data_IF_074847430501
#
_entry.id   IF_074847430501
#
_cell.length_a   1.000
_cell.length_b   1.000
_cell.length_c   1.000
_cell.angle_alpha   90.00
_cell.angle_beta   90.00
_cell.angle_gamma   90.00
#
_symmetry.space_group_name_H-M   'P 1'
#
loop_
_entity.id
_entity.type
_entity.pdbx_description
1 polymer ?
#
# COMPACT_ATOMS: atom_id res chain seq x y z
N UNK A 1 -16.10 34.59 -3.60
CA UNK A 1 -15.29 35.08 -4.33
C UNK A 1 -14.00 33.91 -3.85
N UNK A 2 -14.18 32.65 -3.04
CA UNK A 2 -13.08 31.82 -2.86
C UNK A 2 -13.35 30.74 -4.30
N UNK A 3 -14.49 30.37 -4.51
CA UNK A 3 -14.15 29.47 -5.79
C UNK A 3 -13.83 29.58 -7.08
N UNK A 4 -13.70 31.18 -7.24
CA UNK A 4 -12.95 31.23 -8.54
C UNK A 4 -11.29 31.53 -8.46
N UNK A 5 -10.92 31.42 -7.56
CA UNK A 5 -9.32 31.51 -7.26
C UNK A 5 -9.19 30.29 -7.58
N UNK A 6 -10.09 29.34 -7.26
CA UNK A 6 -8.96 27.91 -7.35
C UNK A 6 -9.17 27.48 -8.77
N UNK A 7 -10.07 27.52 -10.04
CA UNK A 7 -10.41 27.58 -11.10
C UNK A 7 -9.32 28.18 -11.77
N UNK A 8 -8.77 29.13 -11.24
CA UNK A 8 -7.55 29.63 -12.45
C UNK A 8 -6.33 29.18 -12.31
N UNK A 9 -5.71 28.45 -10.70
CA UNK A 9 -4.85 27.83 -10.48
C UNK A 9 -5.02 26.79 -10.99
N UNK A 10 -5.84 25.80 -11.40
CA UNK A 10 -5.39 24.69 -12.04
C UNK A 10 -5.28 24.17 -13.42
N UNK A 11 -5.76 25.98 -14.46
CA UNK A 11 -5.73 26.10 -15.41
C UNK A 11 -4.42 26.74 -15.97
N UNK A 12 -3.24 27.19 -15.08
CA UNK A 12 -2.03 27.20 -15.01
C UNK A 12 -1.04 26.36 -14.99
N UNK A 13 -1.12 25.40 -14.02
CA UNK A 13 -0.03 24.20 -13.91
C UNK A 13 -0.57 23.38 -14.82
N UNK A 14 -1.43 23.95 -15.98
CA UNK A 14 -1.70 22.87 -17.86
C UNK A 14 -0.38 23.25 -18.66
N UNK A 15 -0.74 24.52 -18.54
CA UNK A 15 0.01 25.37 -19.38
C UNK A 15 1.69 24.89 -19.80
N UNK A 16 2.36 24.99 -18.01
CA UNK A 16 3.90 24.52 -18.01
C UNK A 16 4.57 23.42 -18.53
N UNK A 17 3.34 22.71 -19.40
CA UNK A 17 3.79 20.97 -19.35
C UNK A 17 4.06 20.69 -21.55
N UNK A 18 3.77 22.03 -21.55
CA UNK A 18 4.27 22.08 -23.21
C UNK A 18 6.35 22.36 -23.17
N UNK A 19 6.22 21.92 -23.12
CA UNK A 19 8.16 21.43 -23.62
C UNK A 19 8.17 21.40 -25.09
N UNK A 20 8.48 21.93 -25.70
CA UNK A 20 8.73 21.72 -27.31
C UNK A 20 9.36 20.12 -27.38
N UNK A 21 8.45 18.96 -27.68
CA UNK A 21 9.03 17.82 -27.86
C UNK A 21 8.92 18.24 -29.72
N UNK A 22 10.26 17.80 -29.63
CA UNK A 22 10.67 17.85 -31.24
C UNK A 22 10.00 16.43 -31.50
N UNK A 23 9.22 16.67 -32.64
CA UNK A 23 8.95 15.10 -33.25
C UNK A 23 10.15 15.06 -34.14
N UNK A 24 11.12 13.95 -33.71
CA UNK A 24 11.55 13.46 -34.77
C UNK A 24 10.56 12.57 -35.67
N UNK A 25 11.15 12.70 -36.90
CA UNK A 25 10.21 11.94 -37.98
C UNK A 25 9.60 10.91 -37.68
N UNK A 26 8.37 10.86 -36.96
CA UNK A 26 7.24 9.85 -37.06
C UNK A 26 6.80 9.20 -38.28
N UNK A 27 7.69 8.31 -38.78
CA UNK A 27 7.04 7.62 -39.77
C UNK A 27 5.52 7.13 -39.70
N UNK A 28 4.18 6.85 -40.49
CA UNK A 28 3.02 6.47 -39.95
C UNK A 28 3.00 5.13 -39.82
N UNK A 29 3.16 4.04 -38.98
CA UNK A 29 3.01 2.14 -39.05
C UNK A 29 2.27 2.27 -39.96
N UNK A 30 2.35 0.96 -40.62
CA UNK A 30 1.37 0.48 -41.64
C UNK A 30 0.25 -0.35 -40.36
N UNK A 31 -0.71 -0.39 -41.39
CA UNK A 31 -1.93 -1.00 -41.04
C UNK A 31 -1.33 -2.84 -40.43
N UNK A 32 -0.24 -3.05 -41.22
CA UNK A 32 -0.27 -4.71 -40.79
C UNK A 32 0.70 -4.21 -39.67
N UNK A 33 1.64 -3.22 -39.21
CA UNK A 33 2.44 -3.19 -38.30
C UNK A 33 1.88 -2.97 -37.20
N UNK A 34 0.79 -2.15 -37.20
CA UNK A 34 -0.01 -2.04 -35.85
C UNK A 34 -1.09 -2.87 -35.27
N UNK A 35 -1.43 -4.09 -36.33
CA UNK A 35 -2.09 -5.19 -36.26
C UNK A 35 -0.70 -6.26 -35.58
N UNK A 36 0.54 -6.14 -35.51
CA UNK A 36 1.06 -7.04 -34.57
C UNK A 36 2.12 -6.73 -33.19
N UNK A 37 1.40 -4.86 -33.08
CA UNK A 37 1.17 -4.23 -31.77
C UNK A 37 -0.08 -5.07 -30.83
N UNK A 38 0.25 -6.33 -30.72
CA UNK A 38 -0.66 -7.09 -29.41
C UNK A 38 -0.36 -6.06 -28.24
N UNK A 39 -1.27 -5.12 -27.85
CA UNK A 39 -0.95 -4.04 -26.62
C UNK A 39 -1.29 -5.24 -25.12
N UNK A 40 -0.64 -6.33 -25.58
CA UNK A 40 -0.11 -7.35 -24.29
C UNK A 40 0.74 -6.54 -23.33
N UNK A 41 1.90 -5.84 -23.80
CA UNK A 41 3.43 -5.24 -23.23
C UNK A 41 2.48 -4.52 -22.41
N UNK A 42 2.67 -4.95 -20.59
CA UNK A 42 2.32 -3.83 -19.74
C UNK A 42 3.14 -2.57 -19.57
N UNK A 43 3.30 -1.84 -18.66
CA UNK A 43 4.06 -0.99 -18.42
C UNK A 43 4.98 -1.99 -17.49
N UNK A 44 6.61 -1.73 -17.60
CA UNK A 44 6.89 -1.85 -16.67
C UNK A 44 7.92 -0.13 -16.12
N UNK A 45 7.98 -0.67 -14.97
CA UNK A 45 8.49 1.41 -14.33
C UNK A 45 9.35 0.57 -13.39
N UNK A 46 10.55 1.42 -13.10
CA UNK A 46 11.57 1.21 -11.75
C UNK A 46 10.89 3.05 -11.09
N UNK A 47 11.26 2.86 -9.81
CA UNK A 47 11.07 3.84 -9.10
C UNK A 47 12.24 3.82 -8.33
N UNK A 48 13.72 4.04 -9.37
CA UNK A 48 15.13 4.35 -8.97
C UNK A 48 14.86 6.28 -7.97
N UNK A 49 15.95 6.05 -7.20
CA UNK A 49 16.29 7.51 -6.63
C UNK A 49 14.11 7.77 -5.84
N UNK A 50 13.56 7.35 -6.16
CA UNK A 50 12.19 7.69 -5.36
C UNK A 50 12.12 8.29 -3.97
N UNK A 51 11.69 9.65 -3.70
CA UNK A 51 11.35 9.63 -2.43
C UNK A 51 10.43 10.96 -2.36
N UNK A 52 9.53 10.69 -1.28
CA UNK A 52 8.45 11.36 -1.33
C UNK A 52 8.42 11.98 0.38
N UNK A 53 8.13 13.66 0.31
CA UNK A 53 8.19 14.03 1.52
C UNK A 53 7.36 15.15 1.87
N UNK A 54 6.46 15.43 2.54
CA UNK A 54 5.53 16.70 2.82
C UNK A 54 5.07 16.79 3.81
N UNK A 55 4.28 17.79 4.23
CA UNK A 55 3.39 18.33 5.50
C UNK A 55 1.65 17.55 5.42
N UNK A 56 1.74 16.73 4.13
CA UNK A 56 0.74 16.54 3.61
C UNK A 56 -0.02 15.31 5.40
N UNK A 57 -1.50 15.71 5.54
CA UNK A 57 -2.21 15.52 6.26
C UNK A 57 -3.49 14.64 6.16
N UNK A 58 -3.66 13.26 6.28
CA UNK A 58 -4.98 12.44 6.24
C UNK A 58 -5.90 12.53 7.34
N UNK A 59 -6.68 12.77 7.21
CA UNK A 59 -7.64 13.18 8.79
C UNK A 59 -9.17 12.34 8.36
N UNK A 60 -9.42 11.59 8.96
CA UNK A 60 -10.57 10.88 9.24
C UNK A 60 -11.23 11.29 10.26
N UNK A 61 -12.35 11.97 10.27
CA UNK A 61 -13.25 12.85 10.72
C UNK A 61 -14.53 11.82 11.36
N UNK A 62 -14.60 11.34 12.63
CA UNK A 62 -16.26 10.30 13.14
C UNK A 62 -17.30 11.67 12.87
N UNK A 63 -18.24 11.00 12.65
CA UNK A 63 -19.51 11.82 12.25
C UNK A 63 -20.00 11.44 13.66
N UNK A 64 -19.69 11.25 14.79
CA UNK A 64 -20.26 11.56 16.07
C UNK A 64 -20.05 12.81 16.65
N UNK A 65 -20.89 13.11 17.82
CA UNK A 65 -20.81 14.57 18.02
C UNK A 65 -19.50 14.61 19.16
N UNK A 66 -19.15 15.49 18.68
CA UNK A 66 -17.80 16.34 19.12
C UNK A 66 -16.64 15.90 17.71
N UNK A 67 -16.81 15.33 16.86
CA UNK A 67 -16.25 15.59 15.96
C UNK A 67 -14.22 14.23 16.01
N UNK A 68 -14.69 13.55 17.03
CA UNK A 68 -13.11 12.73 17.25
C UNK A 68 -12.72 13.11 15.92
N UNK A 69 -11.22 12.34 15.61
CA UNK A 69 -10.78 12.58 14.31
C UNK A 69 -9.53 11.81 14.73
N UNK A 70 -9.00 10.63 14.12
CA UNK A 70 -7.73 9.98 13.70
C UNK A 70 -6.89 11.12 12.82
N UNK A 71 -5.74 11.02 12.61
CA UNK A 71 -4.98 12.07 12.05
C UNK A 71 -3.59 11.17 11.22
N UNK A 72 -2.89 11.40 10.21
CA UNK A 72 -1.41 10.56 9.93
C UNK A 72 -0.90 11.79 9.23
N UNK A 73 0.22 12.19 9.07
CA UNK A 73 0.82 13.52 9.21
C UNK A 73 1.90 13.43 8.25
N UNK A 74 2.60 14.13 7.69
CA UNK A 74 4.22 14.56 7.86
C UNK A 74 5.05 12.89 7.45
N UNK A 75 4.69 12.71 6.21
CA UNK A 75 4.60 11.10 5.61
C UNK A 75 5.84 11.46 4.73
N UNK A 76 7.05 10.60 5.02
CA UNK A 76 8.04 10.02 4.20
C UNK A 76 8.26 9.14 3.94
N UNK A 77 8.60 8.26 2.74
CA UNK A 77 8.30 7.05 1.59
C UNK A 77 9.93 7.84 0.40
N UNK A 78 10.86 7.07 0.86
CA UNK A 78 11.83 6.75 0.10
C UNK A 78 12.31 5.51 -0.35
N UNK A 79 13.16 4.72 -1.20
CA UNK A 79 14.04 4.00 -1.35
C UNK A 79 14.81 3.76 0.05
N UNK A 80 15.10 3.09 0.54
CA UNK A 80 16.15 2.54 1.03
C UNK A 80 17.68 1.62 1.03
N UNK A 81 17.43 1.30 0.05
CA UNK A 81 18.59 0.34 -0.95
C UNK A 81 19.75 1.30 -1.30
N UNK A 82 20.55 0.93 -2.05
CA UNK A 82 21.41 1.88 -3.01
C UNK A 82 20.71 2.43 -3.90
N UNK A 83 20.70 3.20 -3.76
CA UNK A 83 19.70 4.12 -5.22
C UNK A 83 20.71 3.93 -6.52
N UNK A 84 21.97 3.48 -6.76
CA UNK A 84 22.90 3.44 -7.91
C UNK A 84 22.58 2.00 -8.17
N UNK A 85 21.98 1.38 -7.31
CA UNK A 85 21.90 -0.09 -7.71
C UNK A 85 21.33 -0.82 -9.12
N UNK A 86 22.18 -1.15 -9.91
CA UNK A 86 20.98 -1.14 -11.55
C UNK A 86 19.69 -2.67 -10.99
N UNK A 87 18.69 -2.05 -11.01
CA UNK A 87 17.63 -2.48 -11.13
C UNK A 87 17.12 -3.83 -12.19
N UNK A 88 17.03 -4.82 -12.13
CA UNK A 88 16.69 -5.25 -13.43
C UNK A 88 15.19 -6.31 -13.43
N UNK A 89 14.49 -5.98 -12.11
CA UNK A 89 13.12 -6.61 -12.32
C UNK A 89 12.37 -5.01 -11.82
N UNK A 90 11.40 -5.15 -12.71
CA UNK A 90 10.64 -3.77 -12.20
C UNK A 90 9.09 -4.01 -12.00
N UNK A 91 9.19 -3.01 -11.19
CA UNK A 91 7.32 -2.88 -11.07
C UNK A 91 6.51 -3.53 -12.33
N UNK A 92 5.68 -3.92 -12.17
CA UNK A 92 4.42 -4.17 -13.57
C UNK A 92 3.34 -3.67 -13.68
N UNK A 93 2.41 -3.06 -14.29
CA UNK A 93 1.52 -2.55 -14.99
C UNK A 93 0.75 -3.08 -16.52
N UNK A 94 -0.16 -4.71 -15.19
CA UNK A 94 -0.60 -5.10 -17.10
C UNK A 94 -1.63 -4.83 -17.17
N UNK A 95 -2.30 -5.39 -18.17
CA UNK A 95 -3.72 -5.48 -18.61
C UNK A 95 -4.25 -6.64 -19.18
N UNK A 96 -4.94 -7.59 -19.05
CA UNK A 96 -5.07 -9.10 -19.76
C UNK A 96 -6.96 -8.97 -19.63
N UNK A 97 -6.76 -9.79 -20.49
CA UNK A 97 -8.27 -10.35 -20.71
C UNK A 97 -8.53 -11.51 -19.68
N UNK A 98 -9.09 -12.22 -19.39
CA UNK A 98 -9.62 -13.66 -19.11
C UNK A 98 -11.18 -13.74 -19.29
N UNK A 99 -11.03 -15.54 -19.95
CA UNK A 99 -12.38 -15.89 -20.51
C UNK A 99 -13.35 -15.56 -19.19
N UNK A 100 -14.80 -15.10 -19.05
CA UNK A 100 -15.76 -15.07 -18.87
C UNK A 100 -15.45 -13.80 -17.34
N UNK A 101 -14.58 -13.05 -18.32
CA UNK A 101 -14.19 -11.85 -17.05
C UNK A 101 -14.01 -10.16 -17.87
N UNK A 102 -14.29 -9.47 -17.14
CA UNK A 102 -13.91 -8.15 -17.86
C UNK A 102 -12.14 -8.32 -17.93
N UNK A 103 -11.26 -6.99 -18.54
CA UNK A 103 -10.50 -7.25 -18.06
C UNK A 103 -9.81 -6.70 -17.17
N UNK A 104 -8.54 -7.39 -16.80
CA UNK A 104 -8.11 -7.33 -14.99
C UNK A 104 -6.67 -6.41 -15.50
N UNK A 105 -6.91 -5.13 -14.42
CA UNK A 105 -5.44 -4.67 -14.11
C UNK A 105 -4.67 -5.18 -13.12
N UNK A 106 -3.59 -5.52 -12.92
CA UNK A 106 -2.70 -6.04 -12.49
C UNK A 106 -1.05 -5.17 -12.50
N UNK A 107 -0.93 -5.08 -11.01
CA UNK A 107 -0.27 -4.12 -10.75
C UNK A 107 0.86 -5.08 -9.90
N UNK A 108 2.10 -5.63 -10.37
CA UNK A 108 2.90 -6.86 -9.70
C UNK A 108 3.89 -6.23 -9.16
N UNK A 109 4.47 -6.51 -7.86
CA UNK A 109 5.32 -6.40 -7.20
C UNK A 109 6.87 -7.04 -8.10
N UNK A 110 8.35 -6.81 -8.04
CA UNK A 110 9.23 -7.36 -8.59
C UNK A 110 9.64 -8.69 -7.57
N UNK A 111 10.41 -9.61 -8.47
CA UNK A 111 10.53 -10.83 -7.74
C UNK A 111 11.21 -10.86 -6.76
N UNK A 112 12.16 -9.51 -7.12
CA UNK A 112 12.98 -9.14 -5.67
C UNK A 112 13.70 -10.34 -5.21
N UNK A 113 14.38 -11.00 -6.13
CA UNK A 113 15.80 -12.43 -5.78
C UNK A 113 16.49 -12.43 -4.81
N UNK A 114 17.24 -10.96 -5.42
CA UNK A 114 18.43 -10.65 -4.67
C UNK A 114 17.93 -9.53 -3.18
N UNK A 115 16.50 -8.93 -2.75
CA UNK A 115 16.56 -8.01 -1.59
C UNK A 115 16.61 -6.76 -1.89
N UNK A 116 17.01 -6.24 -3.00
CA UNK A 116 17.98 -5.31 -3.19
C UNK A 116 16.80 -3.77 -3.39
N UNK A 117 15.77 -4.21 -3.80
CA UNK A 117 14.70 -3.07 -3.58
C UNK A 117 13.70 -2.98 -2.12
N UNK A 118 14.73 -2.08 -1.80
CA UNK A 118 13.85 -2.11 -0.32
C UNK A 118 13.29 -0.34 -0.13
N UNK A 119 12.75 0.03 0.49
CA UNK A 119 11.55 0.90 0.80
C UNK A 119 11.75 1.69 2.39
N UNK A 120 11.24 2.53 2.52
CA UNK A 120 11.86 3.23 4.22
C UNK A 120 10.09 4.24 4.05
N UNK A 121 9.22 3.60 5.01
CA UNK A 121 8.31 5.13 5.08
C UNK A 121 8.15 5.29 6.88
N UNK A 122 7.81 6.45 6.88
CA UNK A 122 7.10 6.98 8.15
C UNK A 122 6.15 8.01 8.09
N UNK A 123 5.46 7.96 9.14
CA UNK A 123 4.18 9.66 9.44
C UNK A 123 4.27 9.29 10.74
N UNK A 124 3.73 10.80 11.15
CA UNK A 124 3.69 11.02 12.56
C UNK A 124 1.62 10.43 12.44
N UNK A 125 1.55 10.25 13.57
CA UNK A 125 -0.25 9.99 14.00
C UNK A 125 -0.41 10.78 15.20
N UNK A 126 -1.87 10.95 15.41
CA UNK A 126 -2.49 11.37 16.60
C UNK A 126 -3.97 11.53 16.64
N UNK A 127 -5.02 11.74 17.59
CA UNK A 127 -6.05 11.66 17.63
C UNK A 127 -6.50 13.09 17.91
N UNK A 128 -7.64 14.00 17.59
CA UNK A 128 -8.07 14.59 18.08
C UNK A 128 -9.48 14.48 18.87
N UNK A 129 -9.55 15.04 19.94
CA UNK A 129 -11.12 14.91 20.63
C UNK A 129 -11.79 15.93 21.60
N UNK A 130 -12.71 16.74 21.90
CA UNK A 130 -12.96 17.69 22.51
C UNK A 130 -12.05 18.76 22.09
N UNK A 131 -11.69 19.03 21.13
CA UNK A 131 -10.86 20.42 20.50
C UNK A 131 -8.98 19.99 21.24
N UNK A 132 -8.75 18.69 21.73
CA UNK A 132 -7.85 18.61 22.52
C UNK A 132 -6.86 17.76 21.22
N UNK A 133 -6.01 18.25 21.12
CA UNK A 133 -5.01 17.40 20.05
C UNK A 133 -4.09 16.88 20.80
N UNK A 134 -4.00 15.34 20.70
CA UNK A 134 -3.45 14.29 21.47
C UNK A 134 -2.37 13.44 19.79
N UNK A 135 -0.80 13.75 19.98
CA UNK A 135 0.46 12.91 19.29
C UNK A 135 0.16 12.09 19.84
N UNK A 136 0.03 10.77 19.02
CA UNK A 136 0.45 9.56 19.79
C UNK A 136 1.66 9.19 19.15
N UNK A 137 2.67 9.64 18.60
CA UNK A 137 3.86 9.85 18.26
C UNK A 137 4.31 9.22 16.69
N UNK A 138 4.83 8.44 16.28
CA UNK A 138 5.46 8.50 14.89
C UNK A 138 6.11 6.53 14.31
N UNK A 139 5.69 6.06 13.29
CA UNK A 139 5.69 5.24 12.64
C UNK A 139 6.48 5.31 11.94
N UNK A 140 7.71 4.20 12.14
CA UNK A 140 8.75 4.13 10.70
C UNK A 140 8.90 2.30 10.69
N UNK A 141 8.88 2.43 9.20
CA UNK A 141 8.88 1.14 8.51
C UNK A 141 10.49 1.43 7.66
N UNK A 142 11.38 0.46 7.99
CA UNK A 142 12.67 0.35 7.12
C UNK A 142 12.94 -0.79 6.89
N UNK A 143 13.65 -0.64 5.34
CA UNK A 143 13.65 -2.06 4.71
C UNK A 143 12.72 -3.09 4.85
N UNK A 144 11.48 -2.20 4.37
CA UNK A 144 10.24 -2.83 3.76
C UNK A 144 10.59 -3.19 2.20
N UNK A 145 10.60 -4.56 2.34
CA UNK A 145 11.03 -5.46 0.85
C UNK A 145 9.72 -6.31 0.39
N UNK A 146 9.67 -5.91 -1.03
CA UNK A 146 8.49 -6.85 -1.54
C UNK A 146 8.65 -7.75 -2.57
N UNK A 147 8.59 -9.15 -2.77
CA UNK A 147 9.05 -10.57 -3.35
C UNK A 147 7.64 -10.75 -4.43
N UNK A 148 7.70 -10.27 -5.33
CA UNK A 148 6.57 -10.98 -5.99
C UNK A 148 4.84 -10.35 -5.69
N UNK A 149 3.74 -10.89 -5.77
CA UNK A 149 2.56 -10.89 -5.66
C UNK A 149 2.12 -9.43 -6.55
N UNK A 150 1.13 -9.08 -5.66
CA UNK A 150 0.42 -7.78 -5.85
C UNK A 150 -0.99 -7.38 -6.16
N UNK A 151 -1.36 -6.29 -6.48
CA UNK A 151 -2.33 -5.99 -6.29
C UNK A 151 -3.29 -6.46 -7.97
N UNK A 152 -4.28 -7.28 -8.20
CA UNK A 152 -5.54 -7.45 -9.34
C UNK A 152 -6.46 -6.69 -9.28
N UNK A 153 -7.52 -5.59 -10.28
CA UNK A 153 -8.62 -4.92 -10.21
C UNK A 153 -8.90 -5.44 -11.35
N UNK A 154 -10.67 -5.62 -11.29
CA UNK A 154 -11.72 -6.02 -12.24
C UNK A 154 -13.10 -5.46 -11.87
N UNK A 155 -14.10 -5.60 -12.71
CA UNK A 155 -15.33 -5.32 -12.35
C UNK A 155 -16.13 -7.03 -11.64
N UNK A 156 -16.83 -6.77 -10.79
CA UNK A 156 -17.47 -8.19 -10.70
C UNK A 156 -17.79 -9.20 -11.55
N UNK A 157 -17.71 -10.26 -11.47
CA UNK A 157 -18.37 -11.31 -12.50
C UNK A 157 -19.47 -11.74 -12.18
N UNK A 158 -19.79 -11.15 -10.97
CA UNK A 158 -21.38 -11.01 -10.46
C UNK A 158 -22.24 -9.77 -10.82
N UNK A 159 -23.15 -10.09 -12.16
CA UNK A 159 -23.76 -8.75 -12.45
C UNK A 159 -24.53 -7.41 -11.50
N UNK A 160 -24.69 -8.20 -10.29
CA UNK A 160 -25.68 -7.70 -9.11
C UNK A 160 -24.77 -7.02 -8.40
N UNK A 161 -23.32 -7.73 -8.26
CA UNK A 161 -22.64 -6.97 -7.66
C UNK A 161 -22.04 -5.50 -7.80
N UNK A 162 -22.22 -4.52 -7.57
CA UNK A 162 -21.33 -2.83 -8.12
C UNK A 162 -20.04 -2.88 -7.09
N UNK A 163 -19.09 -2.18 -8.23
CA UNK A 163 -17.99 -1.83 -7.39
C UNK A 163 -16.71 -2.62 -8.45
N UNK A 164 -15.80 -3.12 -7.53
CA UNK A 164 -14.55 -3.29 -7.91
C UNK A 164 -14.19 -4.69 -6.74
N UNK A 165 -14.07 -5.60 -8.14
CA UNK A 165 -13.20 -6.90 -7.51
C UNK A 165 -12.03 -6.61 -7.17
N UNK A 166 -11.30 -7.13 -6.45
CA UNK A 166 -9.48 -7.14 -6.33
C UNK A 166 -8.96 -8.65 -6.02
N UNK A 167 -7.94 -9.00 -6.53
CA UNK A 167 -7.14 -10.25 -6.07
C UNK A 167 -5.77 -9.15 -5.24
N UNK A 168 -5.09 -10.10 -4.28
CA UNK A 168 -4.28 -9.44 -3.14
C UNK A 168 -3.22 -10.50 -3.12
N UNK A 169 -1.83 -10.37 -3.34
CA UNK A 169 -0.84 -11.39 -2.74
C UNK A 169 0.46 -10.34 -1.99
N UNK A 170 0.94 -11.09 -0.87
CA UNK A 170 1.82 -10.63 -0.82
C UNK A 170 3.05 -11.21 -0.01
N UNK A 171 4.33 -11.21 -0.18
CA UNK A 171 5.28 -11.57 0.34
C UNK A 171 5.91 -10.71 1.29
N UNK A 172 6.13 -9.95 2.15
CA UNK A 172 6.72 -8.64 2.58
C UNK A 172 7.50 -9.03 3.35
N UNK A 173 8.91 -8.60 3.70
CA UNK A 173 9.85 -8.56 4.67
C UNK A 173 9.89 -6.91 5.20
N UNK A 174 10.26 -6.68 6.86
CA UNK A 174 10.51 -5.37 7.12
C UNK A 174 11.57 -5.64 8.25
N UNK A 175 12.63 -4.97 8.05
CA UNK A 175 13.84 -5.13 8.44
C UNK A 175 13.16 -4.44 9.97
N UNK A 176 12.58 -3.53 10.01
CA UNK A 176 12.27 -2.65 11.18
C UNK A 176 11.13 -1.86 11.33
N UNK A 177 10.24 -2.16 12.32
CA UNK A 177 8.89 -1.30 12.26
C UNK A 177 9.12 -0.85 13.83
N UNK A 178 9.07 0.62 13.95
CA UNK A 178 9.28 1.46 15.35
C UNK A 178 8.14 2.69 14.90
N UNK A 179 7.82 2.38 16.40
CA UNK A 179 6.98 2.87 16.77
C UNK A 179 7.20 3.97 18.51
N UNK A 180 7.46 4.78 17.89
CA UNK A 180 8.01 6.47 18.62
C UNK A 180 6.87 6.97 19.57
N UNK A 181 6.56 6.81 20.87
CA UNK A 181 5.43 7.83 21.34
C UNK A 181 5.55 9.23 21.55
N UNK A 182 6.36 9.56 20.65
CA UNK A 182 6.99 11.25 20.73
C UNK A 182 7.16 11.37 19.28
N UNK A 183 6.38 12.42 18.28
CA UNK A 183 7.32 13.12 17.20
C UNK A 183 8.38 13.03 16.49
N UNK A 184 8.78 12.84 15.46
CA UNK A 184 9.97 13.12 14.66
C UNK A 184 10.47 14.56 15.16
N UNK A 185 11.86 14.55 15.13
CA UNK A 185 12.51 16.01 15.24
C UNK A 185 12.29 16.27 13.83
N UNK A 186 13.08 15.40 13.10
CA UNK A 186 13.20 15.40 11.48
C UNK A 186 12.60 14.28 11.00
N UNK A 187 11.70 15.09 9.34
CA UNK A 187 11.13 14.26 8.46
C UNK A 187 11.38 13.08 7.87
N UNK A 188 12.77 12.89 8.25
CA UNK A 188 13.78 11.90 7.45
C UNK A 188 13.72 10.98 8.65
N UNK A 189 13.78 9.84 7.53
CA UNK A 189 13.82 8.05 9.12
C UNK A 189 15.08 8.15 9.83
N UNK A 190 14.99 8.83 10.89
CA UNK A 190 15.85 9.24 11.63
C UNK A 190 16.87 7.51 12.48
N UNK A 191 18.04 8.01 12.80
CA UNK A 191 18.54 6.63 13.13
C UNK A 191 17.78 5.95 14.56
N UNK A 192 17.56 4.94 14.47
CA UNK A 192 16.43 3.87 15.83
C UNK A 192 17.12 3.99 16.94
N UNK A 193 18.85 4.53 16.42
CA UNK A 193 19.64 4.41 18.09
C UNK A 193 19.32 5.75 18.96
N UNK A 194 19.25 6.97 18.01
CA UNK A 194 19.16 7.89 18.74
C UNK A 194 18.08 8.72 19.92
N UNK A 195 16.95 7.52 19.79
CA UNK A 195 15.55 7.95 20.86
C UNK A 195 15.86 6.85 21.56
N UNK A 196 15.63 7.30 22.70
CA UNK A 196 15.42 6.88 24.06
C UNK A 196 14.20 5.84 24.57
N UNK A 197 12.93 6.19 23.64
CA UNK A 197 11.78 5.31 24.14
C UNK A 197 10.97 4.85 22.08
N UNK A 198 10.99 4.16 22.37
CA UNK A 198 10.51 3.33 21.34
C UNK A 198 10.13 1.78 21.66
N UNK A 199 9.46 1.28 20.78
CA UNK A 199 8.91 -0.06 20.77
C UNK A 199 9.64 -0.24 19.09
N UNK A 200 10.62 -1.37 19.14
CA UNK A 200 10.97 -2.07 17.60
C UNK A 200 10.74 -3.39 17.81
N UNK A 201 10.44 -3.85 16.37
CA UNK A 201 9.89 -5.02 15.87
C UNK A 201 10.98 -5.28 14.71
N UNK A 202 12.00 -5.98 14.99
CA UNK A 202 12.69 -6.61 13.83
C UNK A 202 12.61 -7.83 13.34
N UNK A 203 13.06 -7.67 11.88
CA UNK A 203 12.88 -9.20 10.73
C UNK A 203 11.91 -9.50 10.98
N UNK A 204 10.16 -8.66 10.22
CA UNK A 204 9.12 -8.98 10.09
C UNK A 204 9.33 -9.79 8.54
N UNK A 205 8.99 -11.27 9.13
CA UNK A 205 8.53 -11.71 7.59
C UNK A 205 7.18 -12.43 7.76
N UNK A 206 5.81 -11.29 6.59
CA UNK A 206 5.21 -12.14 6.14
C UNK A 206 4.76 -13.20 4.66
N UNK A 207 4.43 -14.19 4.99
CA UNK A 207 4.20 -14.64 3.43
C UNK A 207 3.22 -16.21 3.71
N UNK A 208 3.15 -16.74 2.34
CA UNK A 208 2.23 -17.83 1.96
C UNK A 208 3.19 -19.17 2.16
N UNK A 209 2.49 -20.02 2.23
CA UNK A 209 2.86 -21.22 2.49
C UNK A 209 4.60 -21.26 1.18
N UNK A 210 5.46 -22.18 1.60
CA UNK A 210 6.56 -22.48 0.98
C UNK A 210 7.15 -20.92 1.00
N UNK A 211 6.80 -19.90 1.38
CA UNK A 211 7.45 -18.99 1.51
C UNK A 211 7.47 -18.30 0.00
N UNK A 212 6.17 -18.15 -0.67
CA UNK A 212 5.54 -18.00 -1.86
C UNK A 212 4.48 -16.48 -1.42
N UNK A 213 4.29 -15.49 -2.15
CA UNK A 213 3.11 -14.80 -1.95
C UNK A 213 1.93 -14.96 -1.06
N UNK A 214 1.37 -14.63 0.04
CA UNK A 214 0.14 -15.12 0.77
C UNK A 214 -1.06 -14.26 0.06
N UNK A 215 -1.61 -15.09 -0.65
CA UNK A 215 -2.89 -14.61 -1.30
C UNK A 215 -3.95 -14.59 -0.29
N UNK A 216 -4.46 -13.06 0.11
CA UNK A 216 -5.30 -12.70 1.11
C UNK A 216 -6.87 -12.78 0.17
N UNK A 217 -6.60 -12.41 -1.01
CA UNK A 217 -7.60 -12.23 -2.25
C UNK A 217 -7.43 -12.56 -3.75
N UNK A 218 -8.09 -13.49 -4.05
CA UNK A 218 -8.18 -14.09 -5.42
C UNK A 218 -8.68 -13.18 -6.50
N UNK A 219 -8.06 -12.79 -6.96
CA UNK A 219 -9.47 -12.40 -8.28
C UNK A 219 -10.32 -12.73 -8.87
N UNK A 220 -9.79 -14.02 -9.30
CA UNK A 220 -10.74 -14.52 -10.59
C UNK A 220 -11.65 -15.90 -10.09
N UNK A 221 -11.26 -16.27 -8.13
CA UNK A 221 -11.76 -17.76 -7.94
C UNK A 221 -12.30 -17.32 -6.59
N UNK A 222 -11.48 -16.31 -5.77
CA UNK A 222 -12.29 -15.31 -4.59
C UNK A 222 -11.92 -14.10 -4.20
N UNK A 223 -12.89 -13.22 -5.27
CA UNK A 223 -12.44 -11.78 -5.14
C UNK A 223 -12.79 -11.21 -3.98
N UNK A 224 -11.99 -10.31 -3.50
CA UNK A 224 -12.19 -9.24 -2.58
C UNK A 224 -12.98 -8.00 -3.27
N UNK A 225 -14.23 -7.86 -2.64
CA UNK A 225 -15.05 -6.57 -3.29
C UNK A 225 -15.00 -5.56 -2.31
N UNK A 226 -14.82 -4.18 -3.19
CA UNK A 226 -14.83 -3.37 -2.90
C UNK A 226 -16.16 -2.37 -3.28
N UNK A 227 -16.91 -2.05 -2.82
CA UNK A 227 -18.32 -1.27 -3.19
C UNK A 227 -18.89 -0.35 -2.04
N UNK A 228 -19.84 0.06 -2.66
CA UNK A 228 -20.87 0.82 -1.78
C UNK A 228 -22.16 -0.18 -1.53
N UNK A 229 -22.50 0.08 -0.12
CA UNK A 229 -23.70 -1.17 0.25
C UNK A 229 -24.75 0.10 1.05
N UNK A 230 -26.14 -0.38 1.01
CA UNK A 230 -26.92 0.42 1.94
C UNK A 230 -27.45 -0.76 2.84
N UNK A 231 -27.61 -0.31 4.35
CA UNK A 231 -28.10 -1.37 5.24
C UNK A 231 -29.44 -1.04 5.11
N UNK A 232 -29.96 -2.14 6.31
CA UNK A 232 -31.47 -1.85 6.23
C UNK A 232 -32.20 -0.91 6.37
N UNK A 233 -31.36 0.39 7.42
CA UNK A 233 -31.50 1.35 7.89
C UNK A 233 -31.73 2.42 6.98
N UNK A 234 -31.29 2.09 5.47
CA UNK A 234 -31.26 3.24 4.32
C UNK A 234 -29.88 3.83 4.51
N UNK A 235 -29.10 3.38 5.27
CA UNK A 235 -27.62 4.12 5.39
C UNK A 235 -26.56 3.79 4.29
N UNK A 236 -25.70 4.09 3.83
CA UNK A 236 -24.97 3.89 2.40
C UNK A 236 -23.56 4.25 3.69
N UNK A 237 -22.74 3.03 3.12
CA UNK A 237 -21.42 2.67 3.57
C UNK A 237 -20.27 2.21 2.55
N UNK A 238 -19.13 2.86 2.05
CA UNK A 238 -18.05 1.91 1.72
C UNK A 238 -17.95 0.83 2.29
N UNK A 239 -17.74 -0.03 1.62
CA UNK A 239 -17.40 -1.80 2.22
C UNK A 239 -16.46 -2.28 1.63
N UNK A 240 -15.85 -3.06 2.28
CA UNK A 240 -14.66 -3.29 1.59
C UNK A 240 -15.04 -4.83 2.12
N UNK A 241 -15.02 -6.07 1.46
CA UNK A 241 -15.77 -7.68 1.61
C UNK A 241 -14.15 -8.78 1.05
N UNK A 242 -14.14 -9.54 2.16
CA UNK A 242 -13.30 -10.48 1.58
C UNK A 242 -14.15 -11.62 2.24
N UNK A 243 -14.77 -13.10 1.48
CA UNK A 243 -15.39 -14.06 1.55
C UNK A 243 -14.70 -15.32 0.98
N UNK A 244 -13.39 -15.97 2.10
CA UNK A 244 -13.37 -17.57 1.64
C UNK A 244 -14.19 -18.56 2.17
N UNK A 245 -15.53 -17.92 2.62
CA UNK A 245 -16.24 -19.62 3.83
C UNK A 245 -16.78 -20.10 2.31
N UNK A 246 -17.35 -19.82 1.29
CA UNK A 246 -17.47 -20.52 -0.27
C UNK A 246 -16.49 -20.99 -1.23
N UNK A 247 -15.23 -21.36 -1.03
CA UNK A 247 -13.87 -21.96 -1.14
C UNK A 247 -14.08 -23.53 -0.74
N UNK A 248 -13.96 -24.57 -1.16
CA UNK A 248 -13.86 -25.79 -0.69
C UNK A 248 -12.80 -26.20 0.20
N UNK A 249 -11.66 -25.40 -0.23
CA UNK A 249 -10.08 -25.71 0.33
C UNK A 249 -10.26 -24.13 1.69
N UNK A 250 -10.90 -23.67 1.93
CA UNK A 250 -10.84 -22.28 2.47
C UNK A 250 -9.70 -21.41 2.16
N UNK A 251 -9.91 -20.23 2.91
CA UNK A 251 -8.74 -19.33 2.73
C UNK A 251 -7.08 -19.92 2.64
N UNK A 252 -5.91 -19.65 1.59
CA UNK A 252 -4.62 -19.51 1.89
C UNK A 252 -4.58 -19.48 3.10
N UNK A 253 -3.09 -20.32 3.43
CA UNK A 253 -2.40 -20.47 4.90
C UNK A 253 -1.19 -19.13 4.64
N UNK A 254 -1.13 -18.57 5.56
CA UNK A 254 -0.10 -17.43 6.07
C UNK A 254 0.81 -17.80 6.64
N UNK A 255 1.68 -17.38 7.42
CA UNK A 255 2.80 -16.85 8.51
C UNK A 255 3.58 -16.22 8.86
N UNK A 256 3.72 -15.42 10.09
CA UNK A 256 4.29 -14.33 10.12
C UNK A 256 5.42 -14.54 11.17
N UNK A 257 7.04 -14.39 10.80
CA UNK A 257 7.68 -14.51 11.61
C UNK A 257 8.17 -13.28 12.25
N UNK A 258 9.00 -12.58 13.54
CA UNK A 258 9.17 -11.99 13.89
C UNK A 258 10.32 -12.36 14.63
N UNK A 259 12.07 -11.64 14.17
CA UNK A 259 13.10 -12.20 14.98
C UNK A 259 13.67 -11.52 16.39
N UNK A 260 13.21 -10.33 16.43
CA UNK A 260 12.49 -9.93 17.59
C UNK A 260 11.75 -8.59 18.09
N UNK A 261 11.29 -8.47 19.17
CA UNK A 261 10.59 -7.10 20.01
C UNK A 261 11.39 -6.52 21.06
N UNK A 262 11.66 -5.55 20.98
CA UNK A 262 12.31 -4.93 21.97
C UNK A 262 12.02 -3.32 22.58
N UNK A 263 11.86 -2.91 23.56
CA UNK A 263 11.09 -1.85 24.22
C UNK A 263 12.43 -1.00 24.52
N UNK A 264 12.26 -0.02 24.31
CA UNK A 264 13.66 0.73 25.25
C UNK A 264 12.92 2.11 25.68
N UNK A 265 13.43 2.36 26.74
CA UNK A 265 12.95 3.06 28.07
C UNK A 265 14.35 3.94 28.20
N UNK A 266 14.25 5.28 28.78
CA UNK A 266 14.77 6.39 29.46
C UNK A 266 14.73 5.73 30.94
N UNK A 267 13.50 5.08 31.45
CA UNK A 267 13.62 4.49 33.19
C UNK A 267 13.66 3.48 33.65
N UNK A 268 13.52 2.30 32.56
CA UNK A 268 13.45 1.16 32.65
C UNK A 268 14.67 -0.17 31.92
N UNK A 269 15.30 0.46 30.94
CA UNK A 269 16.40 0.43 29.90
C UNK A 269 15.50 -0.71 28.79
N UNK A 270 16.64 -1.27 28.44
CA UNK A 270 16.05 -2.03 26.98
C UNK A 270 15.75 -3.29 27.50
N UNK A 271 14.28 -3.96 27.26
CA UNK A 271 13.49 -5.14 26.95
C UNK A 271 13.58 -5.82 26.29
N UNK A 272 13.76 -6.93 26.01
CA UNK A 272 14.13 -8.04 24.86
C UNK A 272 13.42 -8.68 24.78
N UNK A 273 12.44 -9.21 24.35
CA UNK A 273 10.71 -10.05 24.56
C UNK A 273 11.39 -11.48 23.61
N UNK A 274 12.49 -11.22 22.97
CA UNK A 274 13.45 -12.27 21.57
C UNK A 274 12.36 -12.45 20.61
N UNK A 275 11.85 -13.18 20.02
CA UNK A 275 11.57 -13.81 18.63
C UNK A 275 9.95 -14.27 18.76
N UNK A 276 9.13 -14.42 17.35
CA UNK A 276 7.92 -14.86 17.49
C UNK A 276 7.63 -15.20 17.07
N UNK A 277 6.52 -16.06 16.28
CA UNK A 277 5.91 -17.20 15.18
C UNK A 277 4.46 -17.23 15.11
N UNK A 278 3.82 -16.71 14.62
CA UNK A 278 2.77 -17.77 13.88
C UNK A 278 2.20 -18.00 12.70
N UNK A 279 1.66 -19.30 13.04
CA UNK A 279 2.12 -20.26 11.74
C UNK A 279 0.25 -20.32 11.25
N UNK A 280 -0.37 -20.56 10.05
CA UNK A 280 -1.24 -20.93 9.77
C UNK A 280 -2.35 -19.38 9.81
N UNK A 281 -1.96 -18.83 9.37
CA UNK A 281 -2.84 -17.30 9.36
C UNK A 281 -3.65 -17.74 8.28
N UNK A 282 -5.28 -17.24 8.76
CA UNK A 282 -5.96 -17.79 7.63
C UNK A 282 -6.78 -16.27 7.52
N UNK A 283 -6.95 -15.46 6.74
CA UNK A 283 -8.40 -15.07 6.40
C UNK A 283 -9.53 -15.34 5.80
N UNK A 284 -9.92 -15.72 6.68
CA UNK A 284 -11.64 -16.70 6.02
C UNK A 284 -13.03 -15.53 5.69
N UNK A 285 -12.42 -14.39 6.35
CA UNK A 285 -13.53 -13.42 6.09
C UNK A 285 -13.34 -11.80 7.15
N UNK A 286 -13.47 -10.91 6.16
CA UNK A 286 -13.05 -9.45 6.36
C UNK A 286 -14.41 -8.99 5.96
N UNK A 287 -15.14 -7.73 6.93
CA UNK A 287 -16.03 -7.36 6.28
C UNK A 287 -16.22 -5.82 6.76
N UNK A 288 -15.78 -4.73 6.12
CA UNK A 288 -15.27 -3.45 6.54
C UNK A 288 -16.23 -2.27 6.29
N UNK A 289 -16.80 -1.68 6.82
CA UNK A 289 -18.06 -0.79 6.59
C UNK A 289 -17.23 0.68 7.39
N UNK A 290 -17.08 1.48 6.36
CA UNK A 290 -16.44 2.77 6.75
C UNK A 290 -18.15 4.30 6.64
N UNK A 291 -18.27 4.87 7.38
CA UNK A 291 -19.27 5.37 7.30
C UNK A 291 -19.07 6.91 7.31
#
# INVERSE_FOLDING_TARGET
MCALVIRAMCCSLALCALGTVHAGNLHPLEDEALSQVSGQDGLAFNLRGFAMSGPLTLTYTSPDAGNPSLWLGNFYLSRSDDVDATFTDPYRLNIYSRLGMSDVIELSNPLNVNGLVKWQFAADFGVNANNTSFNGGTLILQDLTFYGGGLSITTPSDPSVQGVAFGLALRVDIGNLIIRPRARDDISVANPDSVTEQLSISGIHLSGENNSPWAIAHVTTQPGIFNAITDADGQSYLHLGIDWNSSPNGAPKGSLTIDNITFKSDVTGNVNLGSSRIESIQLQYLDVKFR
#
